data_IF_581988607223
#
_entry.id   IF_581988607223
#
_cell.length_a   1.000
_cell.length_b   1.000
_cell.length_c   1.000
_cell.angle_alpha   90.00
_cell.angle_beta   90.00
_cell.angle_gamma   90.00
#
_symmetry.space_group_name_H-M   'P 1'
#
loop_
_entity.id
_entity.type
_entity.pdbx_description
1 polymer ?
#
# COMPACT_ATOMS: atom_id res chain seq x y z
N UNK A 1 3.79 -18.40 2.79
CA UNK A 1 5.21 -18.51 2.40
C UNK A 1 6.19 -17.22 2.61
N UNK A 2 7.61 -17.62 2.89
CA UNK A 2 8.61 -16.86 2.49
C UNK A 2 8.94 -16.10 1.03
N UNK A 3 8.68 -16.94 0.36
CA UNK A 3 8.76 -16.52 -0.78
C UNK A 3 8.29 -15.38 -1.81
N UNK A 4 6.83 -14.78 -1.01
CA UNK A 4 6.45 -13.20 -1.29
C UNK A 4 7.03 -12.33 -0.62
N UNK A 5 7.89 -12.56 0.51
CA UNK A 5 8.82 -11.33 0.71
C UNK A 5 10.04 -11.39 0.08
N UNK A 6 10.33 -12.13 -0.23
CA UNK A 6 11.86 -12.61 -0.98
C UNK A 6 11.90 -12.21 -2.56
N UNK A 7 10.64 -12.42 -2.72
CA UNK A 7 9.59 -11.68 -4.35
C UNK A 7 9.96 -10.25 -4.04
N UNK A 8 9.44 -10.00 -2.97
CA UNK A 8 9.00 -8.00 -2.87
C UNK A 8 10.62 -7.49 -2.97
N UNK A 9 11.15 -8.09 -1.89
CA UNK A 9 12.50 -7.66 -2.05
C UNK A 9 13.61 -7.53 -3.10
N UNK A 10 13.55 -8.73 -4.19
CA UNK A 10 14.15 -8.63 -5.31
C UNK A 10 13.59 -7.22 -6.01
N UNK A 11 12.15 -7.47 -6.21
CA UNK A 11 11.43 -5.85 -6.84
C UNK A 11 11.87 -4.64 -6.34
N UNK A 12 11.87 -4.58 -5.20
CA UNK A 12 12.29 -3.44 -4.12
C UNK A 12 14.02 -2.89 -4.68
N UNK A 13 14.78 -4.33 -4.46
CA UNK A 13 16.17 -3.82 -4.57
C UNK A 13 16.38 -3.30 -6.53
N UNK A 14 15.31 -4.10 -7.17
CA UNK A 14 15.25 -4.15 -8.61
C UNK A 14 15.32 -2.00 -8.87
N UNK A 15 13.94 -2.09 -8.15
CA UNK A 15 13.31 -0.78 -8.62
C UNK A 15 14.56 0.83 -7.84
N UNK A 16 14.90 -0.04 -7.04
CA UNK A 16 15.89 1.00 -6.09
C UNK A 16 16.99 1.42 -7.17
N UNK A 17 17.60 0.45 -7.92
CA UNK A 17 19.04 0.28 -8.39
C UNK A 17 18.55 1.11 -9.97
N UNK A 18 17.46 1.29 -10.18
CA UNK A 18 16.78 2.17 -11.37
C UNK A 18 16.60 4.14 -11.32
N UNK A 19 16.52 4.27 -9.77
CA UNK A 19 15.71 5.44 -9.36
C UNK A 19 16.87 6.12 -9.76
N UNK A 20 16.81 6.99 -10.69
CA UNK A 20 17.30 8.49 -11.54
C UNK A 20 16.11 9.72 -11.31
N UNK A 21 16.63 10.54 -11.59
CA UNK A 21 15.55 11.87 -11.55
C UNK A 21 15.17 12.13 -13.14
N UNK A 22 15.22 10.84 -13.54
CA UNK A 22 15.07 11.14 -15.44
C UNK A 22 13.71 9.57 -15.52
N UNK A 23 13.35 9.26 -14.41
CA UNK A 23 12.47 8.16 -14.14
C UNK A 23 11.49 8.22 -12.76
N UNK A 24 10.18 7.89 -13.66
CA UNK A 24 9.02 8.22 -12.81
C UNK A 24 8.56 6.43 -12.60
N UNK A 25 8.56 6.25 -11.74
CA UNK A 25 8.03 5.27 -10.94
C UNK A 25 6.68 4.84 -9.86
N UNK A 26 5.58 4.43 -11.04
CA UNK A 26 4.13 3.84 -9.94
C UNK A 26 3.83 2.84 -9.63
N UNK A 27 3.72 2.58 -8.24
CA UNK A 27 3.68 1.14 -7.38
C UNK A 27 2.57 0.43 -6.80
N UNK A 28 1.77 -0.09 -7.35
CA UNK A 28 0.23 -0.66 -7.76
C UNK A 28 0.48 -1.58 -6.26
N UNK A 29 0.02 -1.50 -5.17
CA UNK A 29 0.04 -2.61 -4.34
C UNK A 29 -1.38 -2.96 -3.15
N UNK A 30 -1.63 -3.45 -2.85
CA UNK A 30 -2.27 -3.55 -1.66
C UNK A 30 -1.65 -4.10 -0.03
N UNK A 31 -0.33 -4.70 -0.34
CA UNK A 31 0.74 -5.03 0.86
C UNK A 31 1.15 -3.53 0.99
N UNK A 32 0.98 -3.80 2.57
CA UNK A 32 1.87 -2.49 3.31
C UNK A 32 3.45 -2.87 3.72
N UNK A 33 3.41 -3.80 3.97
CA UNK A 33 4.74 -4.18 3.81
C UNK A 33 5.44 -3.98 2.62
N UNK A 34 5.50 -3.84 1.34
CA UNK A 34 6.32 -3.63 -0.01
C UNK A 34 6.68 -1.82 0.83
N UNK A 35 5.97 -1.09 1.27
CA UNK A 35 6.11 0.26 1.89
C UNK A 35 7.32 0.36 2.71
N UNK A 36 7.55 -0.96 3.50
CA UNK A 36 9.31 -1.23 4.18
C UNK A 36 10.40 -1.10 3.55
N UNK A 37 10.09 -1.44 2.09
CA UNK A 37 11.77 -1.58 1.00
C UNK A 37 11.70 -0.68 -0.21
N UNK A 38 10.28 0.37 -0.48
CA UNK A 38 10.18 0.85 -1.27
C UNK A 38 9.66 2.15 -0.51
N UNK A 39 10.17 3.12 -0.71
CA UNK A 39 10.24 4.88 -0.24
C UNK A 39 9.62 5.44 -0.66
N UNK A 40 8.12 5.51 -0.95
CA UNK A 40 7.72 6.70 -2.29
C UNK A 40 7.99 8.20 -1.44
N UNK A 41 7.91 8.85 -2.62
CA UNK A 41 7.66 10.12 -2.34
C UNK A 41 6.10 10.93 -2.31
N UNK A 42 5.10 10.43 -2.76
CA UNK A 42 3.73 10.27 -2.91
C UNK A 42 3.23 9.19 -2.66
N UNK A 43 2.29 9.04 -1.74
CA UNK A 43 1.63 7.86 -1.34
C UNK A 43 -0.16 8.13 -2.18
N UNK A 44 -0.83 7.47 -2.60
CA UNK A 44 -2.21 7.68 -3.08
C UNK A 44 -3.36 6.62 -2.57
N UNK A 45 -4.30 7.14 -1.96
CA UNK A 45 -5.29 6.04 -1.75
C UNK A 45 -6.35 5.63 -2.64
N UNK A 46 -6.65 5.17 -3.84
CA UNK A 46 -7.40 5.22 -4.35
C UNK A 46 -8.53 3.98 -3.75
N UNK A 47 -9.99 4.69 -4.05
CA UNK A 47 -10.98 3.71 -3.72
C UNK A 47 -12.41 4.24 -4.81
N UNK A 48 -13.33 3.28 -4.87
CA UNK A 48 -14.38 3.64 -5.66
C UNK A 48 -14.22 4.33 -7.17
N UNK A 49 -12.57 4.05 -7.89
CA UNK A 49 -12.35 4.30 -8.94
C UNK A 49 -11.38 6.02 -8.95
N UNK A 50 -11.98 6.68 -7.31
CA UNK A 50 -10.77 7.89 -7.59
C UNK A 50 -9.67 7.53 -6.76
N UNK A 51 -8.96 8.64 -6.73
CA UNK A 51 -8.06 9.31 -5.65
C UNK A 51 -8.59 9.54 -4.42
N UNK A 52 -8.80 9.39 -2.88
CA UNK A 52 -9.48 10.07 -2.18
C UNK A 52 -8.34 10.45 -1.34
N UNK A 53 -7.18 10.06 -0.99
CA UNK A 53 -6.59 10.55 -0.02
C UNK A 53 -4.99 10.66 -0.90
N UNK A 54 -4.26 11.33 -1.03
CA UNK A 54 -2.86 11.70 -1.48
C UNK A 54 -1.72 12.33 -0.08
N UNK A 55 -0.69 11.97 -0.29
CA UNK A 55 0.45 12.26 0.99
C UNK A 55 1.58 12.22 0.77
N UNK A 56 2.55 12.13 2.11
CA UNK A 56 4.02 11.96 1.50
C UNK A 56 3.82 10.60 2.10
N UNK A 57 5.19 9.92 2.85
CA UNK A 57 5.90 8.73 3.35
C UNK A 57 5.02 8.96 4.57
N UNK A 58 4.46 9.83 5.37
CA UNK A 58 3.73 9.70 6.45
C UNK A 58 2.32 9.24 6.10
N UNK A 59 1.79 9.19 5.03
CA UNK A 59 0.33 8.54 4.96
C UNK A 59 0.34 6.73 4.66
N UNK A 60 1.97 6.38 4.21
CA UNK A 60 1.75 4.78 4.07
C UNK A 60 1.80 4.49 5.85
N UNK A 61 3.02 5.49 6.61
CA UNK A 61 3.13 4.44 7.98
C UNK A 61 1.77 4.95 8.71
N UNK A 62 0.61 6.07 8.10
CA UNK A 62 -0.88 5.92 8.73
C UNK A 62 -1.07 4.60 8.59
N UNK A 63 -1.18 4.49 7.11
CA UNK A 63 -1.99 3.26 6.68
C UNK A 63 -1.17 1.74 7.44
N UNK A 64 -0.03 1.57 7.31
CA UNK A 64 0.55 0.56 8.00
C UNK A 64 0.11 0.09 9.64
N UNK A 65 0.16 1.33 10.42
CA UNK A 65 -0.10 1.72 11.41
C UNK A 65 -1.93 1.48 11.95
N UNK A 66 -2.50 2.00 11.00
CA UNK A 66 -3.95 1.98 11.63
C UNK A 66 -5.02 1.55 10.35
N UNK A 67 -4.25 1.10 9.09
CA UNK A 67 -5.08 0.28 8.18
C UNK A 67 -5.75 1.41 7.13
N UNK A 68 -7.05 0.63 6.20
CA UNK A 68 -7.43 1.75 5.46
C UNK A 68 -8.96 1.89 5.83
N UNK A 69 -9.42 1.55 7.13
CA UNK A 69 -10.69 2.20 7.51
C UNK A 69 -10.77 3.19 7.69
N UNK A 70 -10.02 3.88 8.78
CA UNK A 70 -10.20 5.49 9.33
C UNK A 70 -10.02 6.46 7.75
N UNK A 71 -9.06 5.95 6.96
CA UNK A 71 -8.88 7.07 5.81
C UNK A 71 -10.17 7.00 4.99
N UNK A 72 -10.60 5.31 5.00
CA UNK A 72 -12.19 5.57 4.16
C UNK A 72 -13.14 6.10 4.60
N UNK A 73 -13.44 5.65 6.00
CA UNK A 73 -14.37 6.63 6.83
C UNK A 73 -14.66 8.02 6.55
N UNK A 74 -13.32 8.99 6.88
CA UNK A 74 -12.71 10.45 6.91
C UNK A 74 -13.57 10.95 5.40
N UNK A 75 -13.25 9.95 4.56
CA UNK A 75 -13.67 10.29 2.78
C UNK A 75 -15.27 9.76 2.36
N UNK A 76 -15.88 9.27 3.58
CA UNK A 76 -17.30 9.39 3.78
C UNK A 76 -17.60 8.05 3.33
N UNK A 77 -16.65 6.57 2.88
CA UNK A 77 -16.48 5.60 2.01
C UNK A 77 -16.64 5.11 3.15
N UNK A 78 -18.03 3.86 3.16
CA UNK A 78 -18.59 2.69 3.86
C UNK A 78 -17.87 1.78 2.68
N UNK A 79 -17.28 0.33 3.92
CA UNK A 79 -16.76 -0.35 3.22
C UNK A 79 -18.42 -1.17 2.54
N UNK A 80 -17.67 -1.60 1.19
CA UNK A 80 -19.09 -3.11 0.62
C UNK A 80 -19.52 -4.09 1.55
N UNK A 81 -20.69 -4.27 1.42
CA UNK A 81 -20.94 -5.45 1.99
C UNK A 81 -20.58 -6.41 1.95
N UNK A 82 -19.56 -6.78 0.80
CA UNK A 82 -18.57 -7.69 0.36
C UNK A 82 -17.31 -7.62 0.95
N UNK A 83 -16.87 -6.26 1.50
CA UNK A 83 -15.64 -6.42 2.10
C UNK A 83 -15.82 -6.45 3.42
N UNK A 84 -17.05 -6.29 3.67
CA UNK A 84 -17.69 -6.31 5.71
C UNK A 84 -17.42 -8.14 5.38
N UNK A 85 -17.72 -9.13 4.83
CA UNK A 85 -17.94 -10.56 4.24
C UNK A 85 -16.74 -11.07 4.15
N UNK A 86 -15.82 -10.29 3.53
CA UNK A 86 -14.59 -11.07 3.32
C UNK A 86 -13.84 -11.19 4.62
N UNK A 87 -13.06 -12.75 4.58
CA UNK A 87 -12.66 -12.93 6.17
C UNK A 87 -11.77 -12.44 6.19
N UNK A 88 -10.95 -12.07 7.64
CA UNK A 88 -10.25 -11.34 8.05
C UNK A 88 -8.97 -11.94 7.56
N UNK A 89 -8.33 -11.16 6.86
CA UNK A 89 -7.10 -11.29 5.94
C UNK A 89 -5.93 -12.57 7.10
N UNK A 90 -5.95 -13.28 6.95
CA UNK A 90 -5.36 -13.87 8.08
C UNK A 90 -3.67 -13.19 8.12
N UNK A 91 -3.02 -12.85 9.14
CA UNK A 91 -1.71 -12.39 9.01
C UNK A 91 -0.87 -13.45 8.24
N UNK A 92 -0.14 -12.90 7.24
CA UNK A 92 0.52 -13.91 6.08
C UNK A 92 2.18 -13.90 6.77
N UNK A 93 2.23 -14.71 8.21
CA UNK A 93 3.06 -15.39 8.69
C UNK A 93 3.07 -16.01 9.85
N UNK A 94 2.43 -17.52 10.00
CA UNK A 94 3.33 -18.53 11.06
C UNK A 94 4.00 -19.49 9.46
#
# INVERSE_FOLDING_TARGET
SGLDIDALRIVAEGVNTMLSPELGVLVITHYQRLLDYLKPQFVHVLARGRIVTSGGPELAHRLEKEGYAPILAENGIKPTADEAAAPPVAPAGA
#
